data_IF_520603055063
#
_entry.id   IF_520603055063
#
_cell.length_a   1.000
_cell.length_b   1.000
_cell.length_c   1.000
_cell.angle_alpha   90.00
_cell.angle_beta   90.00
_cell.angle_gamma   90.00
#
_symmetry.space_group_name_H-M   'P 1'
#
loop_
_entity.id
_entity.type
_entity.pdbx_description
1 polymer ?
#
# COMPACT_ATOMS: atom_id res chain seq x y z
N UNK A 1 16.65 -5.24 -9.60
CA UNK A 1 15.60 -3.57 -9.32
C UNK A 1 15.21 -3.93 -7.87
N UNK A 2 15.67 -2.38 -7.10
CA UNK A 2 15.46 -1.90 -5.75
C UNK A 2 13.75 -2.62 -5.60
N UNK A 3 13.35 -3.24 -4.91
CA UNK A 3 11.92 -3.23 -4.20
C UNK A 3 11.79 -1.56 -3.88
N UNK A 4 10.27 -1.08 -4.21
CA UNK A 4 10.08 0.50 -3.85
C UNK A 4 10.32 0.39 -2.25
N UNK A 5 10.53 1.50 -1.44
CA UNK A 5 10.31 1.57 -0.07
C UNK A 5 8.93 2.05 0.32
N UNK A 6 8.50 1.10 1.16
CA UNK A 6 7.01 1.64 1.55
C UNK A 6 6.88 1.87 2.95
N UNK A 7 6.10 3.24 3.78
CA UNK A 7 6.30 3.22 4.55
C UNK A 7 4.05 3.39 4.65
N UNK A 8 3.57 2.22 5.89
CA UNK A 8 2.25 2.36 6.43
C UNK A 8 2.00 2.63 7.12
N UNK A 9 1.49 3.56 7.55
CA UNK A 9 1.22 4.07 9.15
C UNK A 9 2.43 3.77 9.82
N UNK A 10 2.86 3.25 11.23
CA UNK A 10 3.83 2.92 11.94
C UNK A 10 4.95 2.14 11.79
N UNK A 11 5.02 1.61 10.47
CA UNK A 11 6.08 0.36 9.87
C UNK A 11 6.79 0.60 8.25
N UNK A 12 7.53 0.24 7.75
CA UNK A 12 7.64 -0.01 7.02
C UNK A 12 7.03 -1.48 6.09
N UNK A 13 6.59 -1.39 5.15
CA UNK A 13 5.98 -2.57 4.12
C UNK A 13 6.69 -3.10 2.83
N UNK A 14 5.87 -3.41 2.21
CA UNK A 14 7.27 -3.70 0.82
C UNK A 14 5.71 -3.68 -0.41
N UNK A 15 6.02 -3.30 -1.39
CA UNK A 15 5.07 -2.78 -2.19
C UNK A 15 4.63 -4.49 -3.05
N UNK A 16 3.60 -4.53 -3.43
CA UNK A 16 3.37 -6.15 -4.05
C UNK A 16 2.64 -6.02 -5.10
N UNK A 17 1.69 -5.00 -5.18
CA UNK A 17 0.94 -4.56 -6.26
C UNK A 17 -0.40 -3.51 -6.36
N UNK A 18 -0.34 -3.05 -7.59
CA UNK A 18 -0.77 -1.81 -8.09
C UNK A 18 -2.18 -1.98 -8.87
N UNK A 19 -3.21 -2.48 -8.89
CA UNK A 19 -4.80 -2.66 -9.93
C UNK A 19 -6.14 -1.53 -9.42
N UNK A 20 -6.57 -0.85 -10.77
CA UNK A 20 -7.74 0.01 -10.56
C UNK A 20 -7.76 0.70 -9.25
N UNK A 21 -6.73 1.12 -8.81
CA UNK A 21 -6.66 2.10 -7.64
C UNK A 21 -6.63 1.36 -6.57
N UNK A 22 -6.45 0.36 -6.37
CA UNK A 22 -6.28 -0.74 -5.67
C UNK A 22 -4.78 -1.17 -5.12
N UNK A 23 -4.24 -0.96 -3.69
CA UNK A 23 -2.88 -1.02 -3.91
C UNK A 23 -2.98 -2.39 -2.54
N UNK A 24 -2.13 -3.30 -3.09
CA UNK A 24 -1.67 -4.02 -2.15
C UNK A 24 -0.13 -4.52 -1.85
N UNK A 25 -0.08 -4.44 -0.50
CA UNK A 25 1.24 -4.33 0.28
C UNK A 25 1.58 -5.62 1.51
N UNK A 26 2.81 -5.62 1.72
CA UNK A 26 2.80 -6.40 2.76
C UNK A 26 3.24 -5.51 4.14
N UNK A 27 2.49 -5.78 5.20
CA UNK A 27 2.73 -5.04 6.28
C UNK A 27 3.26 -5.81 7.81
N UNK A 28 4.40 -5.17 8.33
CA UNK A 28 4.15 -6.44 9.83
C UNK A 28 3.16 -6.12 10.58
N UNK A 29 1.56 -5.03 10.43
CA UNK A 29 0.39 -4.67 11.49
C UNK A 29 -0.17 -5.31 10.80
N UNK A 30 -1.29 -5.57 11.12
CA UNK A 30 -3.01 -6.00 10.25
C UNK A 30 -3.64 -4.16 10.52
N UNK A 31 -4.61 -4.22 9.20
CA UNK A 31 -5.81 -3.01 9.70
C UNK A 31 -6.75 -3.37 9.27
N UNK A 32 -7.85 -2.55 10.19
CA UNK A 32 -9.40 -3.23 9.87
C UNK A 32 -9.53 -2.85 8.55
N UNK A 33 -10.38 -3.17 7.92
CA UNK A 33 -11.37 -2.51 6.90
C UNK A 33 -11.95 -1.30 7.24
N UNK A 34 -12.32 -0.30 6.44
CA UNK A 34 -12.62 0.92 6.53
C UNK A 34 -11.91 1.72 7.48
N UNK A 35 -10.51 1.33 7.89
CA UNK A 35 -9.83 2.23 8.45
C UNK A 35 -8.85 3.02 7.51
N UNK A 36 -8.88 4.57 8.04
CA UNK A 36 -7.59 5.15 6.91
C UNK A 36 -6.43 5.28 7.19
N UNK A 37 -5.63 5.12 5.96
CA UNK A 37 -4.47 4.81 5.83
C UNK A 37 -3.61 5.83 5.44
N UNK A 38 -2.70 6.42 5.77
CA UNK A 38 -1.84 6.91 5.14
C UNK A 38 -0.29 6.13 4.97
N UNK A 39 0.38 6.26 4.01
CA UNK A 39 1.67 5.55 3.35
C UNK A 39 2.11 6.49 2.64
N UNK A 40 3.60 6.03 2.29
CA UNK A 40 4.62 6.73 1.73
C UNK A 40 4.89 5.62 0.46
N UNK A 41 5.31 5.48 -0.68
CA UNK A 41 5.78 5.35 -1.87
C UNK A 41 7.16 6.17 -2.22
N UNK A 42 8.11 5.63 -1.92
CA UNK A 42 9.16 6.73 -2.30
C UNK A 42 9.52 7.88 -2.01
N UNK A 43 8.70 8.23 -1.35
CA UNK A 43 8.76 9.23 -0.90
C UNK A 43 7.91 10.77 -1.06
N UNK A 44 6.62 9.48 -1.65
CA UNK A 44 5.32 9.92 -2.30
C UNK A 44 4.30 10.12 -1.60
N UNK A 45 3.87 10.79 -0.30
CA UNK A 45 2.42 10.82 0.67
C UNK A 45 1.63 10.47 -0.23
N UNK A 46 0.44 9.45 0.02
CA UNK A 46 -0.37 8.98 -0.26
C UNK A 46 -1.40 9.04 0.90
N UNK A 47 -2.93 8.66 0.13
CA UNK A 47 -3.99 7.96 1.18
C UNK A 47 -4.87 7.50 0.85
N UNK A 48 -5.49 6.27 1.61
CA UNK A 48 -5.92 5.46 1.39
C UNK A 48 -6.87 5.09 2.36
N UNK A 49 -7.63 4.04 1.98
CA UNK A 49 -8.59 3.37 3.20
C UNK A 49 -8.10 1.92 3.13
N UNK A 50 -7.84 1.01 3.93
CA UNK A 50 -8.06 -0.69 4.03
C UNK A 50 -9.17 -1.13 3.81
N UNK A 51 -8.95 -1.84 2.50
CA UNK A 51 -10.35 -3.00 2.36
C UNK A 51 -9.87 -4.39 3.37
N UNK A 52 -8.99 -4.38 4.01
CA UNK A 52 -8.42 -5.58 5.06
C UNK A 52 -7.48 -6.13 5.08
N UNK A 53 -6.54 -6.49 5.99
CA UNK A 53 -5.82 -7.43 5.82
C UNK A 53 -6.03 -9.11 6.07
N UNK A 54 -4.98 -10.04 4.99
CA UNK A 54 -4.72 -11.20 5.49
C UNK A 54 -3.51 -11.76 5.94
N UNK A 55 -3.35 -12.32 7.21
CA UNK A 55 -2.14 -12.68 7.72
C UNK A 55 -1.66 -13.61 7.10
N UNK A 56 -0.24 -13.62 6.37
CA UNK A 56 0.77 -14.11 5.79
C UNK A 56 1.46 -15.43 6.52
N UNK A 57 2.38 -16.65 5.77
CA UNK A 57 2.65 -17.32 6.55
C UNK A 57 4.18 -17.04 7.60
N UNK A 58 4.65 -15.69 7.29
CA UNK A 58 5.82 -15.28 8.00
C UNK A 58 5.44 -14.03 8.84
N UNK A 59 4.26 -14.45 9.70
CA UNK A 59 3.95 -13.07 11.02
C UNK A 59 3.46 -12.00 10.29
N UNK A 60 3.53 -11.44 8.83
CA UNK A 60 3.04 -10.42 8.03
C UNK A 60 1.59 -10.47 7.18
N UNK A 61 1.22 -9.45 7.25
CA UNK A 61 -0.02 -9.33 6.73
C UNK A 61 -0.12 -8.73 5.15
N UNK A 62 -0.50 -9.24 3.94
CA UNK A 62 -1.11 -8.49 3.27
C UNK A 62 -2.34 -7.54 3.31
N UNK A 63 -2.17 -6.42 3.42
CA UNK A 63 -2.85 -5.68 3.17
C UNK A 63 -3.63 -4.99 1.76
N UNK A 64 -5.03 -5.30 1.75
CA UNK A 64 -5.27 -4.50 0.51
C UNK A 64 -5.74 -3.14 0.74
N UNK A 65 -5.61 -2.28 0.06
CA UNK A 65 -6.51 -0.86 0.48
C UNK A 65 -6.34 0.34 -1.19
N UNK A 66 -8.03 1.06 -0.99
CA UNK A 66 -8.16 1.26 -2.11
C UNK A 66 -7.66 3.19 -1.97
N UNK A 67 -6.88 3.29 -2.76
CA UNK A 67 -6.83 4.68 -2.81
C UNK A 67 -7.90 6.12 -2.67
N UNK A 68 -6.98 6.93 -2.44
CA UNK A 68 -7.79 8.11 -1.92
C UNK A 68 -7.60 9.42 -2.41
N UNK A 69 -8.17 10.21 -3.09
CA UNK A 69 -7.86 11.56 -3.46
C UNK A 69 -6.53 11.50 -4.47
N UNK A 70 -6.48 9.82 -4.81
CA UNK A 70 -5.23 9.78 -6.26
C UNK A 70 -4.75 11.00 -7.01
N UNK A 71 -4.12 11.32 -6.76
CA UNK A 71 -3.83 12.57 -8.29
C UNK A 71 -3.39 11.49 -9.72
N UNK A 72 -3.41 11.84 -10.48
CA UNK A 72 -2.80 11.21 -11.91
C UNK A 72 -1.46 10.85 -12.04
N UNK A 73 -0.82 12.14 -12.13
CA UNK A 73 0.68 11.75 -11.71
C UNK A 73 0.91 10.40 -11.02
N UNK A 74 0.97 10.18 -9.36
CA UNK A 74 0.45 9.09 -8.47
C UNK A 74 0.10 8.07 -9.18
N UNK A 75 -0.78 7.78 -9.83
CA UNK A 75 -1.42 6.73 -10.40
C UNK A 75 -0.47 6.43 -11.07
N UNK A 76 -0.10 6.96 -12.55
CA UNK A 76 1.00 6.62 -13.43
C UNK A 76 2.07 6.09 -12.78
N UNK A 77 2.89 6.50 -11.05
CA UNK A 77 3.58 5.93 -10.77
C UNK A 77 3.49 5.07 -10.33
N UNK A 78 2.27 4.61 -9.56
CA UNK A 78 2.44 2.83 -8.66
C UNK A 78 2.16 2.27 -10.69
N UNK A 79 0.97 2.32 -11.00
CA UNK A 79 1.51 1.96 -12.49
C UNK A 79 2.88 1.47 -12.97
N UNK A 80 3.49 2.47 -13.09
CA UNK A 80 4.98 1.94 -13.51
C UNK A 80 5.86 0.69 -12.61
N UNK A 81 5.10 1.14 -11.20
CA UNK A 81 5.98 -0.01 -10.17
C UNK A 81 4.99 -1.57 -10.44
N UNK A 82 4.05 -1.73 -11.11
CA UNK A 82 3.40 -2.87 -10.92
C UNK A 82 3.44 -3.63 -12.41
N UNK A 83 4.42 -3.10 -13.58
CA UNK A 83 5.20 -3.56 -14.51
C UNK A 83 6.52 -3.98 -14.62
#
# INVERSE_FOLDING_TARGET
MSAPAVRIAEGEGAFVAFDKGVLEVVSPAPFAPGAPLALEVDGRALQAKSLGSKRQEDDRFRVRMRMINLRREDRLYLESLAD
#
